data_IF_618615954720
#
_entry.id   IF_618615954720
#
_cell.length_a   1.000
_cell.length_b   1.000
_cell.length_c   1.000
_cell.angle_alpha   90.00
_cell.angle_beta   90.00
_cell.angle_gamma   90.00
#
_symmetry.space_group_name_H-M   'P 1'
#
loop_
_entity.id
_entity.type
_entity.pdbx_description
1 polymer ?
#
# COMPACT_ATOMS: atom_id res chain seq x y z
N UNK A 1 8.31 -10.77 8.36
CA UNK A 1 8.00 -10.72 7.16
C UNK A 1 7.63 -12.68 6.95
N UNK A 2 6.35 -12.61 6.80
CA UNK A 2 6.20 -14.08 6.42
C UNK A 2 6.30 -14.11 4.47
N UNK A 3 6.97 -14.86 3.77
CA UNK A 3 6.47 -15.12 2.35
C UNK A 3 5.47 -15.64 2.24
N UNK A 4 4.62 -15.40 1.14
CA UNK A 4 2.99 -15.80 1.04
C UNK A 4 2.62 -16.50 -0.69
N UNK A 5 3.79 -16.06 -0.89
CA UNK A 5 3.97 -16.49 -2.75
C UNK A 5 4.57 -16.02 -3.35
N UNK A 6 4.19 -15.86 -5.11
CA UNK A 6 5.25 -15.28 -6.04
C UNK A 6 3.78 -14.70 -6.95
N UNK A 7 4.08 -13.62 -7.57
CA UNK A 7 3.25 -13.46 -8.88
C UNK A 7 4.29 -12.41 -9.83
N UNK A 8 4.10 -12.58 -11.42
CA UNK A 8 4.84 -12.40 -12.34
C UNK A 8 6.44 -12.09 -11.85
N UNK A 9 7.02 -13.25 -11.77
CA UNK A 9 8.27 -13.43 -10.81
C UNK A 9 8.89 -12.42 -9.43
N UNK A 10 7.75 -11.91 -8.72
CA UNK A 10 7.93 -10.85 -8.06
C UNK A 10 7.42 -11.74 -6.42
N UNK A 11 8.07 -11.80 -5.28
CA UNK A 11 7.89 -12.71 -3.86
C UNK A 11 7.36 -11.17 -2.95
N UNK A 12 5.69 -12.21 -3.16
CA UNK A 12 4.70 -11.32 -2.27
C UNK A 12 4.95 -12.39 -0.78
N UNK A 13 5.06 -11.07 0.12
CA UNK A 13 5.49 -11.08 1.45
C UNK A 13 4.26 -10.73 2.46
N UNK A 14 3.83 -11.25 3.39
CA UNK A 14 2.79 -10.04 4.73
C UNK A 14 3.50 -9.56 6.14
N UNK A 15 3.56 -8.96 6.24
CA UNK A 15 4.41 -8.16 7.61
C UNK A 15 3.09 -6.96 9.00
N UNK A 16 3.64 -6.94 9.59
CA UNK A 16 3.02 -6.28 10.58
C UNK A 16 4.32 -4.80 11.21
N UNK A 17 4.36 -4.47 9.90
CA UNK A 17 5.22 -3.29 10.39
C UNK A 17 4.99 -2.02 9.24
N UNK A 18 4.18 -1.08 10.04
CA UNK A 18 3.96 -0.19 9.65
C UNK A 18 4.56 1.00 8.47
N UNK A 19 3.69 1.68 7.76
CA UNK A 19 4.90 2.32 6.94
C UNK A 19 6.11 2.78 7.03
N UNK A 20 6.06 3.68 8.62
CA UNK A 20 7.27 3.68 8.94
C UNK A 20 8.27 3.09 9.01
N UNK A 21 7.83 1.82 9.23
CA UNK A 21 8.83 0.41 10.08
C UNK A 21 9.26 -0.32 8.60
N UNK A 22 8.98 0.05 7.92
CA UNK A 22 9.05 -1.08 6.15
C UNK A 22 10.68 -0.51 6.07
N UNK A 23 11.41 -1.33 6.15
CA UNK A 23 12.59 -1.76 5.55
C UNK A 23 12.70 -1.93 3.73
N UNK A 24 12.81 -1.16 2.94
CA UNK A 24 12.07 -1.35 1.38
C UNK A 24 12.76 -0.33 0.45
N UNK A 25 12.59 0.07 -0.73
CA UNK A 25 13.27 0.71 -1.17
C UNK A 25 11.99 2.38 -1.18
N UNK A 26 10.82 1.56 -1.50
CA UNK A 26 9.56 1.95 -1.48
C UNK A 26 8.55 2.15 -0.40
N UNK A 27 8.48 2.43 0.36
CA UNK A 27 6.89 2.39 1.22
C UNK A 27 5.68 3.29 0.64
N UNK A 28 4.33 2.51 0.68
CA UNK A 28 3.55 3.16 0.31
C UNK A 28 2.57 3.33 1.44
N UNK A 29 1.86 4.19 1.69
CA UNK A 29 0.64 4.51 2.63
C UNK A 29 -0.74 5.08 2.50
N UNK A 30 -1.48 4.54 2.22
CA UNK A 30 -2.46 4.84 2.54
C UNK A 30 -3.61 5.62 3.32
N UNK A 31 -4.22 6.27 2.94
CA UNK A 31 -5.00 7.24 3.96
C UNK A 31 -6.19 8.17 3.08
N UNK A 32 -6.73 8.42 4.01
CA UNK A 32 -8.52 9.14 3.54
C UNK A 32 -8.21 11.07 4.05
N UNK A 33 -9.57 11.26 3.11
CA UNK A 33 -8.89 12.95 3.12
C UNK A 33 -9.79 13.34 4.47
N UNK A 34 -10.36 12.47 5.36
CA UNK A 34 -10.45 12.27 7.11
C UNK A 34 -11.06 10.75 7.11
N UNK A 35 -10.67 10.96 8.96
CA UNK A 35 -11.44 9.72 9.45
C UNK A 35 -12.72 9.33 9.54
N UNK A 36 -13.17 8.09 9.44
CA UNK A 36 -14.27 7.73 9.99
C UNK A 36 -14.85 7.92 11.03
N UNK A 37 -16.47 8.72 11.06
CA UNK A 37 -16.99 9.02 12.13
C UNK A 37 -16.19 10.30 13.24
N UNK A 38 -15.49 11.03 12.50
CA UNK A 38 -14.49 11.89 13.06
C UNK A 38 -13.73 11.44 13.82
N UNK A 39 -13.10 10.38 13.67
CA UNK A 39 -12.19 9.70 14.87
C UNK A 39 -11.04 10.36 14.54
N UNK A 40 -10.06 9.88 15.05
CA UNK A 40 -8.61 10.14 14.72
C UNK A 40 -7.73 9.36 14.29
N UNK A 41 -6.66 9.61 13.92
CA UNK A 41 -5.78 8.91 13.22
C UNK A 41 -5.03 7.59 14.51
N UNK A 42 -5.13 6.64 14.30
CA UNK A 42 -4.72 5.41 14.95
C UNK A 42 -3.75 4.54 14.15
N UNK A 43 -2.78 3.52 15.11
CA UNK A 43 -2.40 2.59 14.89
C UNK A 43 -1.09 2.88 13.52
N UNK A 44 -0.53 2.72 12.48
CA UNK A 44 0.09 2.97 11.95
C UNK A 44 0.26 4.09 10.86
N UNK A 45 -0.75 4.58 10.92
CA UNK A 45 -1.85 5.75 10.55
C UNK A 45 -0.54 7.01 11.41
N UNK A 46 -1.10 6.82 12.69
CA UNK A 46 -0.63 7.84 13.66
C UNK A 46 0.87 8.15 14.10
N UNK A 47 1.56 6.37 13.94
CA UNK A 47 3.20 6.03 13.77
C UNK A 47 3.43 6.97 12.75
N UNK A 48 3.46 6.94 11.53
CA UNK A 48 3.48 7.72 10.18
C UNK A 48 3.95 8.75 10.38
N UNK A 49 2.07 9.19 11.00
CA UNK A 49 2.27 11.26 11.04
C UNK A 49 3.33 11.57 12.21
N UNK A 50 3.79 10.51 13.59
CA UNK A 50 4.62 11.14 14.32
C UNK A 50 5.84 10.70 14.13
N UNK A 51 6.52 9.98 12.68
CA UNK A 51 7.62 9.91 12.25
C UNK A 51 8.26 10.65 11.07
N UNK A 52 7.35 11.49 10.40
CA UNK A 52 7.12 12.58 10.09
C UNK A 52 6.94 13.95 10.80
N UNK A 53 7.04 13.82 11.72
CA UNK A 53 6.70 15.44 12.99
C UNK A 53 6.05 15.96 12.74
N UNK A 54 4.63 15.28 12.72
CA UNK A 54 3.14 15.78 12.50
C UNK A 54 2.71 16.10 10.59
N UNK A 55 3.94 16.34 10.21
CA UNK A 55 3.87 17.05 8.74
C UNK A 55 2.71 16.01 7.69
N UNK A 56 2.58 15.07 8.21
CA UNK A 56 1.64 14.36 7.56
C UNK A 56 -0.06 14.62 7.72
N UNK A 57 -0.42 14.90 8.63
CA UNK A 57 -1.91 15.90 9.00
C UNK A 57 -1.50 16.94 8.62
N UNK A 58 -0.57 17.87 8.76
CA UNK A 58 -0.12 19.21 8.07
C UNK A 58 -0.24 19.35 6.41
N UNK A 59 0.60 18.26 6.06
CA UNK A 59 0.09 17.95 4.22
C UNK A 59 -1.23 18.50 4.04
N UNK A 60 -2.00 17.75 4.72
CA UNK A 60 -3.75 17.58 3.79
C UNK A 60 -4.14 18.51 4.79
N UNK A 61 -3.85 19.27 5.76
CA UNK A 61 -4.31 20.65 5.91
C UNK A 61 -4.15 21.66 4.85
N UNK A 62 -2.86 21.52 4.85
CA UNK A 62 -2.23 22.62 3.58
C UNK A 62 -2.67 22.42 2.35
N UNK A 63 -3.69 21.34 2.07
CA UNK A 63 -3.66 21.10 0.94
C UNK A 63 -2.58 20.42 -0.50
N UNK A 64 -1.80 19.97 0.44
CA UNK A 64 -0.50 19.52 -0.54
C UNK A 64 -0.81 18.37 -1.04
N UNK A 65 -1.60 17.47 -0.03
CA UNK A 65 -1.89 16.37 -0.47
C UNK A 65 -3.31 15.72 0.79
N UNK A 66 -4.24 16.01 -0.53
CA UNK A 66 -5.26 15.88 0.33
C UNK A 66 -5.90 14.51 0.87
N UNK A 67 -5.54 13.31 0.46
CA UNK A 67 -6.08 12.41 0.44
C UNK A 67 -7.11 12.23 -0.88
N UNK A 68 -7.54 12.97 -1.70
CA UNK A 68 -8.11 12.54 -2.52
C UNK A 68 -8.42 11.17 -3.40
N UNK A 69 -9.24 10.45 -3.74
CA UNK A 69 -9.31 9.00 -4.18
C UNK A 69 -8.23 9.08 -5.95
N UNK A 70 -6.96 8.33 -5.68
CA UNK A 70 -6.38 8.14 -6.56
C UNK A 70 -5.22 9.12 -6.55
N UNK A 71 -5.01 10.09 -5.58
CA UNK A 71 -4.15 11.65 -5.39
C UNK A 71 -2.91 10.86 -5.22
N UNK A 72 -1.28 10.73 -5.31
CA UNK A 72 0.01 10.31 -4.88
C UNK A 72 0.92 11.59 -4.62
N UNK A 73 1.27 11.46 -3.71
CA UNK A 73 2.64 12.16 -3.24
C UNK A 73 3.65 11.54 -3.12
N UNK A 74 5.00 11.63 -4.05
CA UNK A 74 5.96 10.63 -3.44
C UNK A 74 7.23 11.98 -2.75
N UNK A 75 7.71 11.11 -1.68
CA UNK A 75 8.48 11.75 -0.81
C UNK A 75 9.76 10.91 -0.80
N UNK A 76 10.82 11.43 -2.00
CA UNK A 76 11.78 10.70 -2.40
C UNK A 76 12.83 10.55 -1.61
N UNK A 77 12.89 11.82 -0.53
CA UNK A 77 13.75 11.82 0.82
C UNK A 77 13.34 11.49 2.27
N UNK A 78 12.29 11.16 2.20
CA UNK A 78 11.80 11.47 3.76
C UNK A 78 12.86 11.05 4.93
N UNK A 79 12.62 11.90 6.09
CA UNK A 79 13.23 11.95 7.52
C UNK A 79 13.59 10.02 7.94
N UNK A 80 14.76 10.35 9.03
CA UNK A 80 15.15 9.22 9.10
C UNK A 80 15.24 8.00 9.58
N UNK A 81 13.87 8.66 10.44
CA UNK A 81 12.92 7.62 11.42
C UNK A 81 11.88 6.72 10.09
N UNK A 82 11.75 7.40 8.99
CA UNK A 82 11.70 6.46 7.85
C UNK A 82 12.48 5.07 7.63
N UNK A 83 12.47 4.16 7.68
CA UNK A 83 13.36 3.13 7.09
C UNK A 83 13.05 3.01 5.67
N UNK A 84 12.04 3.63 4.64
CA UNK A 84 12.36 2.92 3.58
C UNK A 84 13.03 4.16 3.07
N UNK A 85 14.00 4.13 1.92
CA UNK A 85 14.44 5.31 0.76
C UNK A 85 13.54 6.55 0.67
N UNK A 86 12.10 5.95 -0.09
CA UNK A 86 11.57 6.84 -0.64
C UNK A 86 10.01 6.12 0.63
N UNK A 87 8.75 7.32 0.34
CA UNK A 87 7.72 6.90 1.02
C UNK A 87 6.55 7.76 -0.21
N UNK A 88 5.76 7.18 -0.45
CA UNK A 88 4.45 7.17 -1.21
C UNK A 88 3.39 7.50 -0.80
N UNK A 89 2.72 8.68 -0.33
CA UNK A 89 1.00 8.27 -0.15
C UNK A 89 0.44 8.27 -1.11
N UNK A 90 -1.07 7.73 -0.76
CA UNK A 90 -1.83 7.34 -1.75
C UNK A 90 -3.54 7.75 -1.08
N UNK A 91 -4.23 8.24 -1.75
CA UNK A 91 -4.97 9.12 -1.46
C UNK A 91 -6.44 7.99 -1.75
N UNK A 92 -6.97 7.65 -0.46
CA UNK A 92 -8.08 6.66 -0.57
C UNK A 92 -9.66 7.43 -0.92
N UNK A 93 -9.68 8.89 -0.67
CA UNK A 93 -10.94 9.54 -0.76
C UNK A 93 -11.60 9.71 0.42
N UNK A 94 -12.75 9.62 0.14
CA UNK A 94 -13.84 10.05 1.42
C UNK A 94 -14.30 8.41 2.24
N UNK A 95 -14.14 8.03 3.28
CA UNK A 95 -14.42 7.14 3.91
C UNK A 95 -15.63 6.28 3.56
N UNK A 96 -16.59 7.56 3.56
CA UNK A 96 -18.01 7.40 3.25
C UNK A 96 -17.83 6.20 1.80
N UNK A 97 -17.31 6.77 0.81
CA UNK A 97 -16.98 6.18 -0.64
C UNK A 97 -16.15 4.51 -0.42
N UNK A 98 -15.59 4.07 0.87
CA UNK A 98 -15.14 2.82 1.59
C UNK A 98 -15.81 1.39 0.31
N UNK A 99 -14.65 0.95 -0.50
CA UNK A 99 -15.09 0.18 -1.31
C UNK A 99 -14.03 -0.92 -1.14
N UNK A 100 -14.23 -2.45 -1.45
CA UNK A 100 -13.49 -3.50 -2.26
C UNK A 100 -12.25 -3.06 -3.14
N UNK A 101 -13.39 -2.17 -4.00
CA UNK A 101 -12.45 -1.68 -5.29
C UNK A 101 -11.67 -0.58 -5.22
N UNK A 102 -12.01 0.43 -4.35
CA UNK A 102 -11.33 1.41 -3.94
C UNK A 102 -9.66 0.89 -3.55
N UNK A 103 -9.73 -0.15 -2.51
CA UNK A 103 -8.99 -0.30 -2.32
C UNK A 103 -7.59 -1.31 -3.11
N UNK A 104 -8.46 -2.23 -3.99
CA UNK A 104 -7.63 -2.33 -4.79
C UNK A 104 -7.01 -1.60 -5.66
N UNK A 105 -8.39 -0.49 -6.52
CA UNK A 105 -7.35 0.83 -7.24
C UNK A 105 -6.30 1.47 -6.75
N UNK A 106 -6.37 1.34 -5.49
CA UNK A 106 -5.23 2.15 -4.17
C UNK A 106 -4.31 1.52 -4.35
N UNK A 107 -4.21 0.29 -4.37
CA UNK A 107 -2.57 -0.35 -4.28
C UNK A 107 -2.39 -0.77 -5.94
N UNK A 108 -3.18 -0.88 -6.62
CA UNK A 108 -2.41 -0.79 -8.37
C UNK A 108 -1.93 0.50 -8.60
N UNK A 109 -2.47 1.65 -7.70
CA UNK A 109 -1.51 2.78 -7.98
C UNK A 109 -0.25 2.68 -7.57
N UNK A 110 -0.12 2.78 -6.45
CA UNK A 110 0.81 2.03 -5.85
C UNK A 110 2.22 0.99 -6.39
N UNK A 111 1.53 0.41 -6.96
CA UNK A 111 2.21 -0.46 -7.78
C UNK A 111 2.88 -0.15 -8.99
N UNK A 112 1.90 0.74 -9.67
CA UNK A 112 2.44 1.65 -10.68
C UNK A 112 3.10 2.51 -10.74
N UNK A 113 3.66 3.30 -9.51
CA UNK A 113 4.12 3.97 -9.11
C UNK A 113 5.96 3.31 -8.59
N UNK A 114 5.64 2.06 -7.99
CA UNK A 114 6.95 1.27 -7.87
C UNK A 114 7.52 1.21 -8.57
N UNK A 115 7.22 0.22 -9.77
CA UNK A 115 7.34 0.14 -10.98
C UNK A 115 7.76 1.70 -12.06
N UNK A 116 7.14 2.28 -12.03
CA UNK A 116 7.45 3.48 -12.90
C UNK A 116 8.90 4.30 -12.23
N UNK A 117 9.40 4.42 -11.02
CA UNK A 117 10.68 4.73 -10.44
C UNK A 117 11.84 3.31 -10.08
N UNK A 118 11.27 2.50 -10.49
CA UNK A 118 12.23 1.34 -10.96
C UNK A 118 12.89 0.57 -9.24
N UNK A 119 12.03 1.01 -8.52
CA UNK A 119 11.73 -0.02 -6.89
C UNK A 119 12.13 -1.27 -6.90
N UNK A 120 13.50 -2.20 -6.47
CA UNK A 120 13.60 -3.19 -6.65
C UNK A 120 12.51 -4.18 -5.18
N UNK A 121 12.05 -3.08 -4.08
CA UNK A 121 11.02 -3.62 -3.16
C UNK A 121 10.11 -2.40 -2.74
N UNK A 122 9.32 -3.22 -2.47
CA UNK A 122 8.09 -1.92 -1.65
C UNK A 122 6.78 -3.11 -1.09
N UNK A 123 6.56 -1.88 -0.33
CA UNK A 123 5.84 -2.03 0.74
C UNK A 123 4.42 -1.44 0.80
N UNK A 124 3.07 -1.72 1.36
CA UNK A 124 2.15 -1.30 1.54
C UNK A 124 1.23 -1.11 2.42
N UNK A 125 1.09 -0.42 3.04
CA UNK A 125 0.18 -0.30 4.60
C UNK A 125 -1.29 0.43 4.16
N UNK A 126 -2.54 -0.20 4.09
CA UNK A 126 -3.66 -0.11 3.96
C UNK A 126 -4.46 0.93 5.07
N UNK A 127 -3.74 1.76 5.55
CA UNK A 127 -4.25 2.73 6.68
C UNK A 127 -5.91 2.76 6.91
N UNK A 128 -6.89 1.68 6.27
CA UNK A 128 -8.64 1.81 6.52
C UNK A 128 -8.52 1.17 7.94
N UNK A 129 -7.84 0.63 8.82
CA UNK A 129 -8.41 0.04 9.98
C UNK A 129 -7.79 1.48 11.14
N UNK A 130 -6.63 1.82 10.42
CA UNK A 130 -6.16 2.97 11.46
C UNK A 130 -6.99 4.91 11.24
N UNK A 131 -7.43 4.71 9.91
CA UNK A 131 -8.42 5.37 9.46
C UNK A 131 -10.07 5.40 9.93
N UNK A 132 -10.02 4.20 11.18
CA UNK A 132 -11.85 3.83 11.55
C UNK A 132 -12.45 3.33 10.95
N UNK A 133 -11.79 2.31 9.62
CA UNK A 133 -12.93 1.55 8.86
C UNK A 133 -13.28 0.28 10.01
N UNK A 134 -14.35 0.04 10.16
CA UNK A 134 -14.66 -1.18 11.23
C UNK A 134 -14.37 -2.65 10.31
N UNK A 135 -13.80 -3.38 11.54
CA UNK A 135 -13.16 -4.88 10.86
C UNK A 135 -13.80 -5.34 10.09
N UNK A 136 -15.24 -4.98 10.16
CA UNK A 136 -16.12 -6.07 9.32
C UNK A 136 -16.20 -6.06 8.14
N UNK A 137 -16.13 -4.44 8.19
CA UNK A 137 -15.47 -3.64 6.59
C UNK A 137 -14.94 -3.95 5.51
N UNK A 138 -13.54 -4.69 6.67
CA UNK A 138 -12.17 -4.78 6.13
C UNK A 138 -12.22 -6.44 5.83
N UNK A 139 -13.13 -7.00 6.10
CA UNK A 139 -13.33 -8.44 5.63
C UNK A 139 -12.61 -8.94 4.28
N UNK A 140 -12.34 -9.69 3.75
CA UNK A 140 -11.54 -10.47 2.38
C UNK A 140 -10.95 -9.15 1.63
N UNK A 141 -10.35 -8.05 2.77
CA UNK A 141 -9.23 -6.78 1.83
C UNK A 141 -8.17 -7.88 1.18
N UNK A 142 -7.43 -8.99 1.26
CA UNK A 142 -6.37 -9.74 0.64
C UNK A 142 -6.34 -10.00 -0.40
N UNK A 143 -8.01 -9.93 -0.76
CA UNK A 143 -8.49 -10.24 -2.76
C UNK A 143 -7.75 -9.23 -3.21
N UNK A 144 -8.73 -7.97 -2.93
CA UNK A 144 -8.18 -6.43 -3.78
C UNK A 144 -7.21 -6.17 -3.53
N UNK A 145 -5.86 -6.66 -3.07
CA UNK A 145 -4.82 -5.94 -2.72
C UNK A 145 -4.03 -6.74 -3.70
N UNK A 146 -4.22 -8.39 -3.46
CA UNK A 146 -3.61 -8.92 -4.65
C UNK A 146 -3.91 -8.79 -6.52
N UNK A 147 -5.59 -8.58 -5.97
CA UNK A 147 -5.38 -7.70 -7.64
C UNK A 147 -5.53 -6.82 -8.36
N UNK A 148 -5.13 -5.35 -7.39
CA UNK A 148 -4.47 -4.51 -7.56
C UNK A 148 -2.96 -4.44 -7.97
N UNK A 149 -2.09 -5.54 -7.08
CA UNK A 149 -0.94 -6.10 -7.31
C UNK A 149 -0.56 -6.30 -8.74
N UNK A 150 -1.25 -7.74 -8.94
CA UNK A 150 -0.94 -8.50 -10.61
C UNK A 150 -1.60 -7.60 -11.68
N UNK A 151 -2.75 -6.11 -11.44
CA UNK A 151 -3.13 -5.74 -12.33
C UNK A 151 -2.34 -4.73 -12.93
N UNK A 152 -1.32 -4.25 -12.01
CA UNK A 152 -0.45 -3.04 -12.26
C UNK A 152 0.63 -4.09 -13.07
N UNK A 153 0.96 -5.49 -12.37
CA UNK A 153 2.57 -6.28 -13.37
C UNK A 153 2.16 -6.96 -14.47
N UNK A 154 0.57 -6.97 -14.61
CA UNK A 154 0.21 -7.42 -15.89
C UNK A 154 0.14 -6.12 -16.94
N UNK A 155 -0.30 -5.56 -16.97
CA UNK A 155 -0.16 -4.15 -17.46
C UNK A 155 1.08 -3.41 -17.96
N UNK A 156 2.16 -4.06 -16.79
CA UNK A 156 3.67 -3.56 -17.28
C UNK A 156 4.15 -4.85 -18.41
N UNK A 157 3.65 -5.94 -17.98
CA UNK A 157 4.45 -7.01 -18.61
C UNK A 157 3.90 -6.77 -20.41
N UNK A 158 2.38 -6.44 -20.34
CA UNK A 158 1.96 -6.08 -21.93
C UNK A 158 2.72 -5.00 -22.56
N UNK A 159 2.65 -3.74 -21.69
CA UNK A 159 3.88 -2.48 -21.84
C UNK A 159 5.24 -2.79 -22.42
N UNK A 160 5.36 -4.32 -22.06
CA UNK A 160 7.17 -5.02 -22.12
C UNK A 160 7.15 -5.67 -23.69
N UNK A 161 5.82 -6.68 -23.32
CA UNK A 161 5.82 -6.71 -25.18
C UNK A 161 5.55 -5.94 -25.77
N UNK A 162 4.91 -5.02 -25.97
CA UNK A 162 4.77 -4.03 -26.64
C UNK A 162 6.02 -3.09 -26.71
N UNK A 163 7.07 -3.54 -26.47
CA UNK A 163 8.66 -2.40 -26.41
C UNK A 163 8.36 -0.89 -26.29
N UNK A 164 7.19 -0.73 -25.30
CA UNK A 164 6.80 0.29 -24.83
C UNK A 164 7.34 0.84 -23.15
N UNK A 165 7.83 -0.45 -22.91
CA UNK A 165 8.35 -0.28 -21.15
C UNK A 165 9.72 -1.41 -20.99
N UNK A 166 10.81 -1.25 -20.80
CA UNK A 166 11.74 -2.39 -19.72
C UNK A 166 11.04 -3.00 -18.78
N UNK A 167 11.65 -4.04 -18.45
CA UNK A 167 11.48 -5.22 -18.02
C UNK A 167 11.41 -4.65 -16.27
N UNK A 168 10.22 -5.12 -15.68
CA UNK A 168 10.57 -4.77 -14.02
C UNK A 168 11.41 -5.01 -13.29
N UNK A 169 11.69 -3.86 -12.30
CA UNK A 169 12.98 -3.77 -11.52
C UNK A 169 12.84 -5.03 -10.32
N UNK A 170 11.41 -4.74 -10.17
CA UNK A 170 10.66 -5.02 -8.29
C UNK A 170 10.93 -6.73 -8.37
N UNK A 171 11.10 -6.62 -7.49
CA UNK A 171 11.27 -8.22 -7.38
C UNK A 171 10.60 -9.05 -6.00
N UNK A 172 10.26 -7.42 -4.70
CA UNK A 172 9.91 -8.00 -3.39
C UNK A 172 8.39 -6.96 -3.53
N UNK A 173 7.26 -7.15 -3.01
CA UNK A 173 6.08 -6.89 -2.63
C UNK A 173 6.18 -6.94 -1.11
N UNK A 174 5.76 -5.79 0.18
CA UNK A 174 5.07 -6.74 1.05
C UNK A 174 3.78 -5.86 1.80
N UNK A 175 2.85 -6.59 1.46
CA UNK A 175 1.74 -6.37 2.05
C UNK A 175 1.83 -6.20 3.81
N UNK A 176 1.23 -4.72 4.31
CA UNK A 176 1.61 -4.49 6.15
C UNK A 176 0.13 -4.96 6.20
N UNK A 177 -0.44 -5.79 6.86
CA UNK A 177 -1.74 -6.44 7.31
C UNK A 177 -1.78 -6.17 8.89
N UNK A 178 -1.18 -5.45 9.47
CA UNK A 178 -1.45 -5.49 11.03
C UNK A 178 -0.88 -6.31 11.84
N UNK A 179 -0.68 -6.27 13.11
CA UNK A 179 0.23 -7.83 14.16
C UNK A 179 -1.25 -8.21 14.28
N UNK A 180 -1.91 -7.84 14.75
CA UNK A 180 -3.51 -8.26 14.77
C UNK A 180 -4.53 -9.36 14.18
N UNK A 181 -3.56 -9.37 12.77
CA UNK A 181 -4.01 -10.16 12.01
C UNK A 181 -2.92 -10.87 11.10
N UNK A 182 -1.72 -10.89 11.70
CA UNK A 182 -0.62 -11.52 10.74
C UNK A 182 -0.67 -12.84 10.45
N UNK A 183 -0.90 -13.74 11.92
CA UNK A 183 -1.03 -15.36 11.25
C UNK A 183 -2.18 -15.64 10.77
N UNK A 184 -3.94 -14.85 10.68
CA UNK A 184 -4.62 -15.28 9.63
C UNK A 184 -4.09 -14.75 8.25
N UNK A 185 -3.67 -13.67 7.92
CA UNK A 185 -3.62 -13.09 6.54
C UNK A 185 -2.50 -13.62 6.07
N UNK A 186 -1.18 -14.73 6.58
CA UNK A 186 -0.68 -15.47 5.41
C UNK A 186 -1.34 -16.86 4.82
N UNK A 187 -2.77 -17.26 5.43
CA UNK A 187 -3.23 -18.44 4.59
C UNK A 187 -4.19 -17.50 3.68
N UNK A 188 -4.44 -16.47 3.80
CA UNK A 188 -5.78 -15.75 2.89
C UNK A 188 -4.88 -15.22 2.03
N UNK A 189 -3.71 -14.91 2.36
CA UNK A 189 -2.69 -14.33 0.78
C UNK A 189 -2.25 -15.74 0.15
N UNK A 190 -2.14 -16.71 0.70
CA UNK A 190 -1.61 -17.80 0.18
C UNK A 190 -2.71 -18.18 -0.44
N UNK A 191 -3.64 -18.90 -0.01
CA UNK A 191 -5.09 -18.99 -1.34
C UNK A 191 -5.64 -17.88 -2.61
N UNK A 192 -5.47 -16.68 -2.10
CA UNK A 192 -5.45 -15.73 -2.90
C UNK A 192 -4.92 -15.92 -4.27
N UNK A 193 -3.09 -16.15 -3.85
CA UNK A 193 -2.20 -16.29 -4.87
C UNK A 193 -2.41 -17.63 -5.61
N UNK A 194 -3.02 -18.48 -4.94
CA UNK A 194 -3.23 -19.91 -6.02
C UNK A 194 -4.40 -19.84 -6.74
N UNK A 195 -5.12 -18.59 -6.64
CA UNK A 195 -6.09 -18.42 -7.15
C UNK A 195 -6.11 -17.79 -8.41
N UNK A 196 -5.02 -17.00 -8.50
CA UNK A 196 -4.71 -15.81 -9.32
C UNK A 196 -2.70 -16.28 -10.14
N UNK A 197 -2.35 -17.41 -9.52
CA UNK A 197 -1.01 -17.73 -10.44
C UNK A 197 -1.39 -17.79 -11.93
N UNK A 198 -0.32 -17.48 -12.70
CA UNK A 198 -0.38 -17.32 -14.17
C UNK A 198 -0.36 -19.14 -14.84
#
# INVERSE_FOLDING_TARGET
MTKVGSAFGISIEVAAWDAAGANVELSCAAMFIREADGALITGGLAHLNAALDGHLLELREQGIFTAAAGECLLLPCPPGSIKAKSLLLVGMGDPADWSVNRLRDTVRAAAEFALAIGAHSAAFAPGMLDSGITPGATVGASAPMIDGLAAALRARSKLVDLGLAGKPLLQRWVFDVGAARLSGAVEQFQEQLRQRAD
#
